data_IF_968284370979
#
_entry.id   IF_968284370979
#
_cell.length_a   1.000
_cell.length_b   1.000
_cell.length_c   1.000
_cell.angle_alpha   90.00
_cell.angle_beta   90.00
_cell.angle_gamma   90.00
#
_symmetry.space_group_name_H-M   'P 1'
#
loop_
_entity.id
_entity.type
_entity.pdbx_description
1 polymer ?
#
# COMPACT_ATOMS: atom_id res chain seq x y z
N UNK A 1 1.64 -14.03 -0.76
CA UNK A 1 0.33 -13.50 -1.95
C UNK A 1 0.32 -14.06 -3.42
N UNK A 2 -0.07 -15.31 -4.20
CA UNK A 2 0.09 -15.00 -5.47
C UNK A 2 -1.34 -14.61 -6.02
N UNK A 3 -1.83 -13.52 -6.53
CA UNK A 3 -2.32 -12.62 -7.13
C UNK A 3 -2.99 -13.04 -8.45
N UNK A 4 -1.66 -14.17 -9.19
CA UNK A 4 -1.90 -14.20 -10.64
C UNK A 4 -3.31 -15.63 -9.92
N UNK A 5 -3.59 -16.39 -9.28
CA UNK A 5 -5.11 -17.21 -8.96
C UNK A 5 -5.74 -16.37 -8.92
N UNK A 6 -6.76 -15.94 -10.09
CA UNK A 6 -7.95 -15.20 -9.59
C UNK A 6 -9.10 -16.12 -8.34
N UNK A 7 -8.89 -17.55 -8.62
CA UNK A 7 -9.78 -18.32 -7.94
C UNK A 7 -9.22 -18.63 -6.75
N UNK A 8 -9.83 -18.80 -5.52
CA UNK A 8 -8.83 -19.44 -4.39
C UNK A 8 -10.22 -20.21 -3.96
N UNK A 9 -9.45 -21.31 -3.08
CA UNK A 9 -10.60 -21.81 -2.12
C UNK A 9 -10.89 -21.71 -1.19
N UNK A 10 -11.99 -21.22 -0.53
CA UNK A 10 -11.86 -20.93 1.24
C UNK A 10 -12.68 -21.81 1.66
N UNK A 11 -12.51 -22.32 3.20
CA UNK A 11 -13.04 -23.16 3.62
C UNK A 11 -14.44 -22.24 4.76
N UNK A 12 -15.68 -22.81 4.17
CA UNK A 12 -16.54 -21.78 4.96
C UNK A 12 -16.91 -22.04 6.24
N UNK A 13 -17.68 -21.84 6.95
CA UNK A 13 -18.15 -22.23 7.97
C UNK A 13 -18.50 -23.78 8.67
N UNK A 14 -19.63 -24.54 7.52
CA UNK A 14 -20.30 -25.35 7.24
C UNK A 14 -19.10 -26.43 6.78
N UNK A 15 -17.52 -26.35 6.36
CA UNK A 15 -16.52 -27.19 5.89
C UNK A 15 -16.50 -27.39 4.86
N UNK A 16 -17.55 -26.72 3.90
CA UNK A 16 -17.70 -26.57 2.61
C UNK A 16 -16.32 -25.90 1.87
N UNK A 17 -15.78 -26.59 0.74
CA UNK A 17 -14.92 -25.33 0.14
C UNK A 17 -15.05 -24.29 -0.94
N UNK A 18 -15.12 -23.27 -0.73
CA UNK A 18 -16.29 -22.72 -2.01
C UNK A 18 -14.80 -21.60 -3.00
N UNK A 19 -15.15 -22.01 -4.00
CA UNK A 19 -14.28 -21.12 -4.44
C UNK A 19 -14.37 -19.20 -5.01
N UNK A 20 -13.70 -18.55 -4.39
CA UNK A 20 -14.06 -17.11 -4.55
C UNK A 20 -13.09 -16.41 -5.64
N UNK A 21 -13.69 -15.37 -5.91
CA UNK A 21 -12.60 -14.13 -6.72
C UNK A 21 -11.80 -13.70 -5.67
N UNK A 22 -10.41 -13.53 -5.98
CA UNK A 22 -9.62 -12.78 -5.17
C UNK A 22 -9.78 -11.08 -4.75
N UNK A 23 -10.52 -10.55 -5.97
CA UNK A 23 -10.72 -9.00 -6.15
C UNK A 23 -11.65 -9.08 -5.16
N UNK A 24 -12.51 -9.48 -5.05
CA UNK A 24 -13.96 -10.15 -4.42
C UNK A 24 -14.02 -10.12 -2.64
N UNK A 25 -12.30 -10.92 -2.58
CA UNK A 25 -12.16 -10.97 -1.39
C UNK A 25 -11.75 -9.34 -1.08
N UNK A 26 -10.81 -8.68 -1.81
CA UNK A 26 -9.54 -7.66 -1.39
C UNK A 26 -10.67 -6.86 -1.27
N UNK A 27 -11.47 -6.42 -2.23
CA UNK A 27 -12.67 -5.78 -2.16
C UNK A 27 -13.80 -5.52 -0.63
N UNK A 28 -14.23 -6.59 -0.36
CA UNK A 28 -14.61 -6.57 1.09
C UNK A 28 -14.12 -6.58 2.13
N UNK A 29 -12.92 -6.82 2.04
CA UNK A 29 -11.82 -6.00 3.07
C UNK A 29 -11.48 -4.85 3.17
N UNK A 30 -11.39 -4.31 2.44
CA UNK A 30 -11.18 -2.28 1.88
C UNK A 30 -12.95 -1.72 2.16
N UNK A 31 -14.22 -2.61 2.42
CA UNK A 31 -15.26 -2.07 2.70
C UNK A 31 -14.92 -1.82 4.27
N UNK A 32 -15.19 -3.11 4.81
CA UNK A 32 -14.86 -3.23 6.04
C UNK A 32 -13.48 -2.16 6.73
N UNK A 33 -12.68 -2.39 6.45
CA UNK A 33 -11.57 -1.42 7.13
C UNK A 33 -11.67 0.02 7.25
N UNK A 34 -12.22 0.63 5.73
CA UNK A 34 -12.79 1.65 5.61
C UNK A 34 -13.60 2.17 6.90
N UNK A 35 -14.74 1.16 6.98
CA UNK A 35 -16.04 1.26 7.91
C UNK A 35 -15.19 1.59 9.29
N UNK A 36 -14.79 0.72 9.58
CA UNK A 36 -14.15 0.52 10.81
C UNK A 36 -13.35 1.77 11.24
N UNK A 37 -12.08 1.99 9.81
CA UNK A 37 -11.39 3.53 10.17
C UNK A 37 -12.10 4.69 9.91
N UNK A 38 -13.11 5.11 9.68
CA UNK A 38 -14.62 6.21 9.75
C UNK A 38 -14.87 6.22 10.69
N UNK A 39 -15.59 4.95 11.40
CA UNK A 39 -15.28 4.83 12.72
C UNK A 39 -14.78 5.30 13.90
N UNK A 40 -14.16 4.94 13.79
CA UNK A 40 -12.53 5.84 15.08
C UNK A 40 -12.20 6.90 14.45
N UNK A 41 -12.20 7.27 13.47
CA UNK A 41 -12.01 8.42 13.20
C UNK A 41 -13.00 9.73 13.68
N UNK A 42 -14.05 9.17 13.81
CA UNK A 42 -15.44 10.25 13.85
C UNK A 42 -15.53 10.32 15.47
N UNK A 43 -14.81 9.52 16.31
CA UNK A 43 -14.90 9.16 17.58
C UNK A 43 -14.16 10.54 18.60
N UNK A 44 -12.91 10.62 17.60
CA UNK A 44 -11.97 11.80 17.62
C UNK A 44 -12.04 13.02 17.08
N UNK A 45 -12.73 13.20 15.72
CA UNK A 45 -13.00 14.00 14.88
C UNK A 45 -14.50 13.90 14.78
N UNK A 46 -15.80 14.24 15.52
CA UNK A 46 -17.13 14.12 15.27
C UNK A 46 -17.44 15.06 13.78
N UNK A 47 -16.83 16.22 14.01
CA UNK A 47 -16.82 17.16 12.78
C UNK A 47 -16.66 16.71 11.53
N UNK A 48 -15.69 15.63 11.63
CA UNK A 48 -15.10 15.24 9.56
C UNK A 48 -16.02 15.07 8.72
N UNK A 49 -16.61 15.41 7.50
CA UNK A 49 -17.25 15.16 6.59
C UNK A 49 -16.66 14.42 5.81
N UNK A 50 -17.41 12.68 5.57
CA UNK A 50 -16.98 12.55 4.84
C UNK A 50 -16.94 12.63 3.18
N UNK A 51 -17.33 13.61 2.94
CA UNK A 51 -17.01 14.18 1.30
C UNK A 51 -16.06 14.55 0.92
N UNK A 52 -14.83 15.34 1.88
CA UNK A 52 -13.53 15.17 1.69
C UNK A 52 -12.42 14.10 2.14
N UNK A 53 -13.25 13.16 2.58
CA UNK A 53 -11.78 11.74 2.98
C UNK A 53 -11.75 11.35 1.79
N UNK A 54 -9.86 11.68 1.78
CA UNK A 54 -8.85 10.52 0.05
C UNK A 54 -8.16 9.24 1.05
N UNK A 55 -8.33 8.49 0.68
CA UNK A 55 -7.33 6.82 0.80
C UNK A 55 -6.74 7.82 0.41
N UNK A 56 -5.05 6.53 0.65
CA UNK A 56 -4.34 6.15 0.01
C UNK A 56 -4.04 4.80 -0.02
N UNK A 57 -3.64 4.44 -0.57
CA UNK A 57 -3.61 2.43 -1.01
C UNK A 57 -1.84 2.80 -1.13
N UNK A 58 -1.44 1.79 0.00
CA UNK A 58 0.39 1.45 -0.48
C UNK A 58 0.15 -0.41 -0.86
N UNK A 59 1.24 -0.38 -1.83
CA UNK A 59 1.30 -1.58 -2.47
C UNK A 59 3.74 -2.05 -2.33
N UNK A 60 3.52 -3.50 -2.04
CA UNK A 60 4.91 -3.26 -2.60
C UNK A 60 5.57 -3.31 -3.77
N UNK A 61 6.48 -2.63 -3.19
CA UNK A 61 7.09 -2.23 -4.80
C UNK A 61 7.62 -3.52 -6.10
N UNK A 62 7.99 -4.42 -5.43
CA UNK A 62 8.00 -5.58 -6.33
C UNK A 62 6.79 -6.73 -6.69
N UNK A 63 5.26 -5.63 -6.62
CA UNK A 63 4.41 -6.15 -7.12
C UNK A 63 4.15 -6.08 -8.89
N UNK A 64 4.12 -6.77 -9.73
CA UNK A 64 3.90 -6.53 -10.85
C UNK A 64 2.47 -5.52 -11.17
N UNK A 65 2.24 -5.32 -12.65
CA UNK A 65 1.41 -4.16 -12.72
C UNK A 65 -0.12 -5.35 -12.43
N UNK A 66 -0.06 -6.80 -12.66
CA UNK A 66 -1.69 -7.10 -12.86
C UNK A 66 -1.51 -7.17 -11.56
N UNK A 67 -0.91 -7.17 -10.74
CA UNK A 67 -1.37 -7.70 -9.10
C UNK A 67 -1.85 -6.09 -8.73
N UNK A 68 -0.64 -5.30 -9.23
CA UNK A 68 -1.20 -3.72 -8.71
C UNK A 68 -3.11 -3.33 -9.47
N UNK A 69 -3.15 -3.62 -10.61
CA UNK A 69 -4.08 -3.63 -11.26
C UNK A 69 -5.69 -4.10 -10.34
N UNK A 70 -5.75 -5.36 -10.23
CA UNK A 70 -6.37 -5.94 -9.32
C UNK A 70 -6.77 -5.28 -7.74
N UNK A 71 -5.49 -4.86 -7.28
CA UNK A 71 -5.79 -3.74 -5.81
C UNK A 71 -6.80 -2.52 -6.12
N UNK A 72 -6.07 -2.19 -7.62
CA UNK A 72 -6.77 -1.04 -8.06
C UNK A 72 -8.89 -1.47 -8.34
N UNK A 73 -8.74 -1.65 -8.85
CA UNK A 73 -9.77 -2.38 -9.42
C UNK A 73 -10.96 -3.17 -8.24
N UNK A 74 -10.60 -3.74 -7.06
CA UNK A 74 -10.90 -4.36 -5.78
C UNK A 74 -11.45 -2.48 -5.43
N UNK A 75 -9.94 -1.70 -5.24
CA UNK A 75 -10.40 -0.18 -4.04
C UNK A 75 -11.15 0.16 -4.59
N UNK A 76 -11.38 0.65 -6.33
CA UNK A 76 -12.60 1.34 -6.90
C UNK A 76 -13.91 0.69 -6.74
N UNK A 77 -13.89 -0.52 -6.52
CA UNK A 77 -15.15 -1.81 -6.48
C UNK A 77 -16.03 -1.33 -5.39
N UNK A 78 -15.00 -0.76 -4.15
CA UNK A 78 -15.40 -1.21 -3.04
C UNK A 78 -15.37 0.96 -2.57
N UNK A 79 -15.73 1.49 -3.49
CA UNK A 79 -16.13 2.47 -3.57
C UNK A 79 -14.78 3.77 -2.69
N UNK A 80 -13.78 3.67 -2.71
CA UNK A 80 -12.93 4.06 -2.21
C UNK A 80 -12.26 5.62 -2.78
N UNK A 81 -12.78 5.41 -3.76
CA UNK A 81 -12.54 6.82 -4.98
C UNK A 81 -13.88 7.29 -5.66
N UNK A 82 -13.70 8.66 -5.62
CA UNK A 82 -15.07 9.40 -6.49
C UNK A 82 -14.92 9.41 -7.81
N UNK A 83 -15.90 9.71 -8.20
CA UNK A 83 -16.39 9.58 -10.04
C UNK A 83 -14.83 10.41 -10.53
N UNK A 84 -14.78 11.42 -10.16
CA UNK A 84 -13.62 12.31 -10.90
C UNK A 84 -12.35 12.05 -10.42
N UNK A 85 -11.99 11.06 -9.25
CA UNK A 85 -10.79 11.16 -8.81
C UNK A 85 -9.57 10.72 -9.99
N UNK A 86 -8.40 11.30 -10.33
CA UNK A 86 -7.26 10.74 -11.04
C UNK A 86 -7.15 9.41 -9.86
N UNK A 87 -7.12 7.55 -10.52
CA UNK A 87 -7.08 7.08 -9.42
C UNK A 87 -5.49 6.87 -8.98
N UNK A 88 -4.95 7.42 -9.92
CA UNK A 88 -3.66 7.54 -9.93
C UNK A 88 -2.78 7.70 -9.03
N UNK A 89 -2.94 9.02 -8.23
CA UNK A 89 -2.99 9.43 -6.98
C UNK A 89 -2.98 9.27 -5.67
N UNK A 90 -4.09 8.13 -5.67
CA UNK A 90 -4.44 7.71 -4.81
C UNK A 90 -3.70 5.81 -4.35
N UNK A 91 -2.32 5.80 -5.38
CA UNK A 91 -1.33 4.42 -4.98
C UNK A 91 -0.23 5.04 -4.74
N UNK A 92 0.31 4.33 -3.72
CA UNK A 92 2.00 4.40 -3.21
C UNK A 92 2.56 3.26 -3.24
N UNK A 93 4.28 3.10 -3.71
CA UNK A 93 4.64 2.12 -3.13
C UNK A 93 4.63 2.04 -2.02
N UNK A 94 5.40 1.19 -1.01
CA UNK A 94 5.25 1.22 0.28
C UNK A 94 6.68 1.46 1.04
N UNK A 95 7.74 1.70 -0.20
CA UNK A 95 9.17 1.94 0.55
C UNK A 95 9.15 3.73 0.19
N UNK A 96 8.35 3.89 -1.06
CA UNK A 96 8.19 5.39 -1.24
C UNK A 96 7.43 6.28 -0.06
N UNK A 97 6.60 5.25 0.67
CA UNK A 97 5.45 6.27 1.27
C UNK A 97 6.89 6.42 3.06
N UNK A 98 7.53 5.05 2.97
CA UNK A 98 8.50 5.06 3.77
C UNK A 98 9.57 6.24 3.84
N UNK A 99 10.11 6.17 2.96
CA UNK A 99 10.68 7.67 2.43
C UNK A 99 10.43 8.80 2.90
N UNK A 100 8.96 9.35 2.70
CA UNK A 100 8.86 9.86 3.15
C UNK A 100 8.47 10.38 4.23
N UNK A 101 7.94 9.42 5.12
CA UNK A 101 8.10 9.27 6.38
C UNK A 101 8.95 9.69 7.56
N UNK A 102 10.39 8.83 6.98
CA UNK A 102 11.36 9.47 7.57
C UNK A 102 12.00 10.89 7.28
N UNK A 103 11.53 11.19 6.33
CA UNK A 103 12.03 12.61 6.22
C UNK A 103 11.02 13.44 6.58
N UNK A 104 9.67 13.50 7.17
CA UNK A 104 9.26 14.18 7.88
C UNK A 104 9.37 14.16 9.22
N UNK A 105 10.07 12.86 10.12
CA UNK A 105 10.51 12.93 11.08
C UNK A 105 11.62 13.18 11.66
N UNK A 106 11.71 14.58 12.72
CA UNK A 106 12.89 15.58 13.12
C UNK A 106 14.17 14.51 13.60
N UNK A 107 13.84 13.49 14.59
CA UNK A 107 14.85 12.41 14.46
C UNK A 107 15.76 12.13 13.35
N UNK A 108 15.16 11.35 11.75
CA UNK A 108 15.66 10.54 11.05
C UNK A 108 15.92 11.45 9.91
N UNK A 109 15.09 13.20 9.59
CA UNK A 109 15.47 14.35 8.61
C UNK A 109 16.96 14.16 8.03
N UNK A 110 17.74 13.93 8.90
CA UNK A 110 19.23 14.58 8.75
C UNK A 110 20.30 13.21 8.55
N UNK A 111 19.43 11.89 8.22
CA UNK A 111 20.08 10.89 7.85
C UNK A 111 19.86 10.87 6.56
N UNK A 112 18.89 10.72 5.64
CA UNK A 112 18.88 11.15 4.72
C UNK A 112 19.32 12.52 3.81
N UNK A 113 20.56 12.80 2.98
CA UNK A 113 21.13 13.94 2.99
C UNK A 113 20.44 13.53 1.31
N UNK A 114 20.34 15.04 0.74
CA UNK A 114 19.82 15.81 -0.68
C UNK A 114 21.58 14.95 -1.15
N UNK A 115 20.56 14.35 -2.61
CA UNK A 115 21.60 13.64 -4.10
C UNK A 115 22.61 12.68 -3.82
N UNK A 116 22.34 12.72 -2.17
CA UNK A 116 23.10 11.03 -1.87
C UNK A 116 22.40 9.53 -2.11
N UNK A 117 22.63 8.80 -2.47
CA UNK A 117 22.11 7.58 -2.58
C UNK A 117 22.10 6.73 -1.28
N UNK A 118 20.55 6.13 -0.92
CA UNK A 118 20.29 5.28 -0.05
C UNK A 118 19.77 4.36 -0.65
N UNK A 119 19.68 3.20 0.20
CA UNK A 119 19.35 1.67 0.48
C UNK A 119 18.02 2.12 1.38
N UNK A 120 16.84 1.45 1.05
CA UNK A 120 15.70 1.17 1.75
C UNK A 120 15.23 0.07 1.96
N UNK A 121 15.33 -0.85 3.03
CA UNK A 121 15.05 -2.04 2.83
C UNK A 121 13.65 -2.38 3.85
N UNK A 122 12.77 -2.64 2.87
CA UNK A 122 11.04 -2.95 3.69
C UNK A 122 11.04 -4.52 4.00
N UNK A 123 10.87 -4.48 5.58
CA UNK A 123 11.37 -5.87 5.82
C UNK A 123 9.87 -6.42 6.79
N UNK A 124 9.00 -6.64 5.78
CA UNK A 124 7.61 -6.91 5.88
C UNK A 124 7.29 -8.07 6.42
N UNK A 125 6.21 -8.45 6.75
CA UNK A 125 5.48 -9.90 7.51
C UNK A 125 5.47 -10.85 5.81
N UNK A 126 5.13 -10.37 4.84
CA UNK A 126 4.93 -11.10 3.03
C UNK A 126 5.87 -10.93 2.54
N UNK A 127 6.45 -9.75 2.33
CA UNK A 127 7.44 -9.31 1.47
C UNK A 127 8.59 -8.44 2.00
N UNK A 128 9.52 -8.97 1.57
CA UNK A 128 11.03 -8.12 1.44
C UNK A 128 10.91 -6.89 0.53
N UNK A 129 11.49 -5.80 0.47
CA UNK A 129 11.64 -4.95 -0.42
C UNK A 129 12.51 -4.11 -0.30
N UNK A 130 13.23 -3.78 -1.25
CA UNK A 130 14.82 -2.99 -1.34
C UNK A 130 14.97 -2.55 -2.54
N UNK A 131 14.94 -0.90 -2.37
CA UNK A 131 15.12 -0.02 -3.24
C UNK A 131 16.22 0.78 -3.15
N UNK A 132 16.99 1.34 -4.46
CA UNK A 132 17.67 2.26 -4.27
C UNK A 132 17.11 3.47 -4.54
N UNK A 133 17.75 5.12 -4.03
CA UNK A 133 16.55 6.05 -3.86
C UNK A 133 17.75 7.07 -3.53
N UNK A 134 17.28 8.19 -4.67
CA UNK A 134 17.94 9.76 -3.79
C UNK A 134 17.03 10.40 -3.23
N UNK A 135 17.61 11.30 -2.44
CA UNK A 135 16.00 12.86 -2.24
C UNK A 135 16.95 13.50 -2.69
N UNK A 136 16.09 14.44 -3.64
CA UNK A 136 15.87 15.43 -4.79
C UNK A 136 14.89 16.84 -4.26
N UNK A 137 15.41 17.79 -4.38
CA UNK A 137 14.49 18.91 -4.37
C UNK A 137 14.07 19.67 -5.51
N UNK A 138 12.77 19.23 -6.26
CA UNK A 138 12.47 20.22 -7.65
C UNK A 138 10.99 21.28 -6.94
N UNK A 139 11.32 22.36 -7.29
CA UNK A 139 10.57 23.44 -7.14
C UNK A 139 9.94 23.68 -5.46
N UNK A 140 10.81 23.64 -5.18
CA UNK A 140 10.95 23.25 -3.44
C UNK A 140 10.57 22.24 -2.92
N UNK A 141 9.98 21.09 -3.75
CA UNK A 141 9.54 19.63 -2.90
C UNK A 141 10.69 19.45 -2.74
N UNK A 142 10.14 18.27 -1.60
CA UNK A 142 11.62 17.15 -1.57
C UNK A 142 10.43 15.77 -1.93
N UNK A 143 11.30 15.23 -3.73
CA UNK A 143 10.85 13.72 -4.19
C UNK A 143 11.75 12.60 -3.82
N UNK A 144 11.87 11.83 -3.88
CA UNK A 144 12.30 10.71 -3.76
C UNK A 144 12.79 10.30 -5.42
N UNK A 145 14.14 10.09 -5.91
CA UNK A 145 14.23 9.45 -7.37
C UNK A 145 14.73 8.22 -7.12
N UNK A 146 13.99 7.19 -7.80
CA UNK A 146 14.66 5.45 -7.55
C UNK A 146 15.51 5.84 -8.72
N UNK A 147 16.58 5.06 -8.62
CA UNK A 147 17.61 4.74 -9.45
C UNK A 147 17.37 3.46 -10.04
N UNK A 148 17.22 2.39 -9.13
CA UNK A 148 17.06 1.18 -10.05
C UNK A 148 16.14 0.57 -9.70
N UNK A 149 16.02 -0.45 -10.23
CA UNK A 149 14.65 -1.27 -10.18
C UNK A 149 14.08 -1.87 -9.08
N UNK A 150 13.22 -1.89 -8.22
CA UNK A 150 13.02 -2.40 -7.35
C UNK A 150 13.68 -3.69 -6.57
N UNK A 151 13.60 -4.43 -6.21
CA UNK A 151 14.22 -5.93 -5.77
C UNK A 151 13.86 -6.56 -4.25
N UNK A 152 13.61 -7.71 -4.40
CA UNK A 152 12.73 -8.10 -3.35
C UNK A 152 12.22 -9.50 -3.73
N UNK A 153 11.15 -10.18 -2.93
CA UNK A 153 10.84 -11.19 -2.81
C UNK A 153 9.66 -11.87 -1.68
N UNK A 154 8.84 -12.79 -2.12
CA UNK A 154 7.91 -13.09 -0.28
C UNK A 154 9.09 -14.13 0.41
N UNK A 155 9.80 -12.98 1.05
CA UNK A 155 10.68 -13.35 2.24
C UNK A 155 10.71 -13.31 3.40
N UNK A 156 8.98 -12.53 3.35
CA UNK A 156 8.93 -11.76 4.76
C UNK A 156 8.83 -12.71 6.07
N UNK A 157 8.64 -12.14 6.82
CA UNK A 157 8.75 -13.05 8.28
C UNK A 157 7.90 -13.92 8.75
N UNK A 158 7.02 -14.03 7.90
CA UNK A 158 5.80 -15.36 7.86
C UNK A 158 6.44 -16.78 7.79
N UNK A 159 7.55 -16.67 6.74
CA UNK A 159 8.29 -17.31 6.05
C UNK A 159 9.23 -18.22 7.08
N UNK A 160 9.70 -17.06 8.53
CA UNK A 160 10.37 -17.69 9.25
C UNK A 160 9.96 -18.63 10.44
N UNK A 161 8.31 -18.83 10.62
CA UNK A 161 7.68 -19.19 11.17
C UNK A 161 6.88 -20.95 10.67
N UNK A 162 7.26 -21.13 9.27
CA UNK A 162 7.21 -22.32 8.68
C UNK A 162 7.99 -23.36 8.76
#
# INVERSE_FOLDING_TARGET
>A
MNLYKKIYKIKSNNHQLKEVDIELIIKLMIIEVKKKAIEQIKKTYPSLIEKNDRFIITVPAIWDYKSKQIMIDAANKAGLFKENDDIGTFFALEPEAASIYFNTQESYKNIINTEEPFILCDLGSGTVDIIVQKKVIINNIITFEELYHPVGGNYGSNRINE
#
